data_IF_090130798205
#
_entry.id   IF_090130798205
#
_cell.length_a   1.000
_cell.length_b   1.000
_cell.length_c   1.000
_cell.angle_alpha   90.00
_cell.angle_beta   90.00
_cell.angle_gamma   90.00
#
_symmetry.space_group_name_H-M   'P 1'
#
loop_
_entity.id
_entity.type
_entity.pdbx_description
1 polymer ?
#
# COMPACT_ATOMS: atom_id res chain seq x y z
N UNK A 1 -7.57 -12.47 7.03
CA UNK A 1 -8.13 -11.72 5.65
C UNK A 1 -7.61 -12.69 4.73
N UNK A 2 -8.63 -12.77 3.46
CA UNK A 2 -8.60 -13.68 2.30
C UNK A 2 -7.55 -13.42 1.48
N UNK A 3 -7.18 -14.30 0.24
CA UNK A 3 -5.99 -14.19 -0.79
C UNK A 3 -6.47 -13.33 -1.58
N UNK A 4 -5.77 -12.45 -2.31
CA UNK A 4 -6.26 -11.80 -3.36
C UNK A 4 -6.55 -12.87 -4.55
N UNK A 5 -5.97 -14.47 -4.81
CA UNK A 5 -6.72 -15.27 -5.85
C UNK A 5 -8.33 -15.72 -5.48
N UNK A 6 -8.43 -15.85 -4.09
CA UNK A 6 -9.17 -16.51 -3.66
C UNK A 6 -10.56 -15.26 -3.77
N UNK A 7 -10.17 -14.16 -3.53
CA UNK A 7 -11.32 -12.61 -3.34
C UNK A 7 -11.22 -12.39 -5.24
N UNK A 8 -10.87 -12.61 -6.26
CA UNK A 8 -10.21 -12.99 -7.46
C UNK A 8 -11.39 -13.77 -8.30
N UNK A 9 -11.41 -15.00 -7.62
CA UNK A 9 -11.96 -15.86 -7.91
C UNK A 9 -13.72 -16.15 -7.13
N UNK A 10 -13.71 -15.54 -6.06
CA UNK A 10 -15.30 -15.90 -5.91
C UNK A 10 -15.80 -14.59 -6.51
N UNK A 11 -15.24 -13.06 -6.91
CA UNK A 11 -15.97 -11.71 -7.72
C UNK A 11 -16.07 -11.81 -8.65
N UNK A 12 -15.71 -13.15 -9.53
CA UNK A 12 -15.22 -12.82 -11.02
C UNK A 12 -14.63 -11.61 -11.96
N UNK A 13 -13.67 -11.10 -11.13
CA UNK A 13 -12.59 -9.92 -10.99
C UNK A 13 -11.39 -10.22 -12.34
N UNK A 14 -10.75 -9.66 -12.49
CA UNK A 14 -9.97 -9.58 -13.24
C UNK A 14 -8.80 -9.45 -12.93
N UNK A 15 -8.19 -8.84 -12.07
CA UNK A 15 -7.35 -8.28 -11.53
C UNK A 15 -7.32 -8.41 -9.44
N UNK A 16 -5.87 -9.01 -9.32
CA UNK A 16 -5.80 -8.60 -7.60
C UNK A 16 -5.96 -7.32 -6.97
N UNK A 17 -6.90 -7.58 -6.04
CA UNK A 17 -6.44 -6.59 -4.78
C UNK A 17 -6.06 -6.87 -4.11
N UNK A 18 -5.54 -5.67 -2.93
CA UNK A 18 -4.00 -6.02 -2.00
C UNK A 18 -4.34 -6.49 -1.13
N UNK A 19 -3.77 -7.86 -1.06
CA UNK A 19 -3.55 -8.81 0.41
C UNK A 19 -1.76 -8.66 1.37
N UNK A 20 -1.83 -7.68 1.25
CA UNK A 20 -1.22 -6.82 2.19
C UNK A 20 -1.02 -5.51 2.77
N UNK A 21 -0.72 -5.12 4.09
CA UNK A 21 -0.83 -4.01 4.36
C UNK A 21 0.80 -3.49 4.84
N UNK A 22 0.16 -2.33 4.91
CA UNK A 22 1.69 -1.60 4.94
C UNK A 22 1.96 -1.55 6.34
N UNK A 23 3.17 -1.08 6.54
CA UNK A 23 4.20 -1.53 7.72
C UNK A 23 4.77 -0.10 8.24
N UNK A 24 4.24 0.68 7.78
CA UNK A 24 4.92 2.21 8.77
C UNK A 24 6.51 2.09 7.84
N UNK A 25 7.26 1.80 7.71
CA UNK A 25 8.34 1.32 7.48
C UNK A 25 9.10 1.24 5.97
N UNK A 26 9.97 1.89 5.75
CA UNK A 26 10.74 2.07 4.58
C UNK A 26 12.22 1.13 4.64
N UNK A 27 12.46 0.45 4.07
CA UNK A 27 14.22 0.34 3.91
C UNK A 27 14.69 0.89 2.30
N UNK A 28 16.06 1.26 2.59
CA UNK A 28 17.03 1.53 1.57
C UNK A 28 17.29 0.63 0.80
N UNK A 29 17.95 0.53 -0.58
CA UNK A 29 18.50 -0.10 -1.24
C UNK A 29 19.61 -0.81 -1.02
N UNK A 30 19.97 -2.20 -1.32
CA UNK A 30 21.23 -2.89 -1.34
C UNK A 30 21.58 -2.80 0.18
N UNK A 31 20.93 -2.72 1.24
CA UNK A 31 20.76 -2.27 2.62
C UNK A 31 20.15 -4.05 3.48
N UNK A 32 20.88 -4.20 4.68
CA UNK A 32 20.56 -5.76 5.75
C UNK A 32 19.21 -5.01 6.32
N UNK A 33 18.16 -5.75 6.21
CA UNK A 33 16.86 -5.74 6.73
C UNK A 33 16.84 -6.80 7.28
N UNK A 34 16.63 -6.70 9.29
CA UNK A 34 16.76 -8.10 10.17
C UNK A 34 15.17 -7.59 10.83
N UNK A 35 14.11 -8.92 10.71
CA UNK A 35 13.13 -9.25 11.26
C UNK A 35 12.73 -10.42 11.99
N UNK A 36 12.04 -10.28 13.30
CA UNK A 36 11.50 -11.73 13.55
C UNK A 36 9.86 -11.54 13.08
N UNK A 37 9.69 -12.95 12.99
CA UNK A 37 8.29 -13.08 12.40
C UNK A 37 7.84 -14.83 13.13
N UNK A 38 5.86 -14.85 13.96
CA UNK A 38 5.26 -16.09 13.99
C UNK A 38 4.46 -16.20 12.74
N UNK A 39 4.96 -17.51 12.19
CA UNK A 39 4.54 -18.21 11.14
C UNK A 39 5.20 -17.42 10.02
N UNK A 40 4.62 -17.61 8.65
CA UNK A 40 5.61 -18.00 7.38
C UNK A 40 4.79 -16.26 6.82
N UNK A 41 4.66 -15.30 7.06
CA UNK A 41 4.39 -13.89 6.07
C UNK A 41 5.41 -14.11 4.88
N UNK A 42 5.02 -13.16 3.83
CA UNK A 42 5.88 -12.59 3.24
C UNK A 42 6.20 -10.51 3.42
N UNK A 43 7.68 -10.04 3.02
CA UNK A 43 7.38 -8.88 3.05
C UNK A 43 7.44 -8.54 1.37
N UNK A 44 6.67 -7.30 1.21
CA UNK A 44 6.77 -7.33 -0.34
C UNK A 44 7.70 -5.54 -0.13
N UNK A 45 8.91 -5.19 -0.30
CA UNK A 45 9.85 -4.37 -0.53
C UNK A 45 9.78 -3.50 -1.51
N UNK A 46 9.84 -2.14 -1.47
CA UNK A 46 9.07 -1.37 -2.68
C UNK A 46 7.16 -1.31 -3.02
N UNK A 47 6.71 -0.17 -4.08
CA UNK A 47 5.48 -0.17 -3.86
C UNK A 47 5.30 -0.59 -5.75
N UNK A 48 3.89 -1.56 -5.93
CA UNK A 48 3.41 -1.62 -7.21
C UNK A 48 3.68 -0.77 -8.01
N UNK A 49 4.45 -0.78 -9.34
CA UNK A 49 4.01 0.83 -10.34
C UNK A 49 4.93 1.81 -9.62
N UNK A 50 5.48 2.18 -8.35
CA UNK A 50 5.83 3.55 -7.93
C UNK A 50 7.18 3.70 -8.94
N UNK A 51 7.88 2.90 -9.40
CA UNK A 51 9.33 3.20 -10.01
C UNK A 51 9.26 2.53 -11.35
N UNK A 52 9.76 3.52 -12.32
CA UNK A 52 9.90 3.36 -13.57
C UNK A 52 10.71 2.15 -14.01
N UNK A 53 11.80 1.84 -12.92
CA UNK A 53 13.13 1.06 -13.48
C UNK A 53 12.47 -0.18 -13.04
N UNK A 54 11.57 -0.48 -11.92
CA UNK A 54 11.35 -1.86 -11.78
C UNK A 54 9.58 -1.37 -11.03
N UNK A 55 8.73 -2.11 -11.62
CA UNK A 55 7.33 -2.40 -11.21
C UNK A 55 6.79 -3.18 -10.60
N UNK A 56 7.43 -3.92 -9.97
CA UNK A 56 7.59 -4.72 -9.02
C UNK A 56 7.99 -4.80 -7.54
N UNK A 57 7.42 -4.63 -6.28
CA UNK A 57 8.24 -4.85 -5.35
C UNK A 57 9.07 -5.97 -5.41
N UNK A 58 10.13 -6.04 -4.73
CA UNK A 58 11.09 -7.27 -4.19
C UNK A 58 10.06 -8.50 -3.20
N UNK A 59 10.17 -9.33 -3.08
CA UNK A 59 8.98 -10.24 -2.01
C UNK A 59 10.09 -11.50 -1.68
N UNK A 60 9.47 -11.38 -0.09
CA UNK A 60 11.08 -12.07 0.90
C UNK A 60 9.70 -12.86 1.33
N UNK A 61 9.63 -13.91 1.26
CA UNK A 61 8.63 -14.85 2.31
C UNK A 61 9.85 -15.15 3.21
N UNK A 62 9.21 -15.18 4.68
CA UNK A 62 9.87 -15.12 6.10
C UNK A 62 9.47 -16.47 6.45
N UNK A 63 10.32 -17.00 7.19
CA UNK A 63 10.20 -18.60 8.10
C UNK A 63 10.28 -17.68 9.52
N UNK A 64 9.23 -18.82 10.46
CA UNK A 64 8.92 -18.22 11.67
C UNK A 64 10.55 -18.19 12.21
N UNK A 65 10.44 -17.21 13.70
CA UNK A 65 11.67 -16.81 14.27
C UNK A 65 12.82 -15.25 13.09
N UNK A 66 13.77 -15.40 13.39
CA UNK A 66 15.17 -14.15 12.86
C UNK A 66 15.00 -14.64 11.56
N UNK A 67 14.87 -13.43 10.52
CA UNK A 67 15.37 -13.84 8.92
C UNK A 67 16.21 -11.85 8.49
N UNK A 68 16.96 -12.60 8.01
CA UNK A 68 17.90 -11.01 7.44
C UNK A 68 17.71 -11.55 5.85
N UNK A 69 17.25 -10.31 5.32
CA UNK A 69 17.08 -9.90 4.18
C UNK A 69 18.00 -9.02 3.60
N UNK A 70 18.22 -9.10 2.65
CA UNK A 70 19.12 -7.90 1.85
C UNK A 70 18.16 -7.11 0.96
N UNK A 71 17.93 -5.53 1.11
CA UNK A 71 17.29 -4.85 0.37
C UNK A 71 17.61 -4.77 -0.91
N UNK A 72 16.78 -4.89 -2.50
CA UNK A 72 17.57 -4.63 -3.61
C UNK A 72 17.17 -3.47 -4.22
N UNK A 73 15.96 -2.81 -3.86
CA UNK A 73 15.71 -1.99 -4.84
C UNK A 73 15.55 -0.58 -3.55
N UNK A 74 14.97 -0.89 -1.96
CA UNK A 74 14.57 -0.18 -1.28
C UNK A 74 12.68 0.02 -1.55
N UNK A 75 12.42 0.60 -0.64
CA UNK A 75 11.24 1.52 -1.09
C UNK A 75 10.76 0.92 0.35
N UNK A 76 8.87 1.38 0.37
CA UNK A 76 8.29 1.34 0.73
C UNK A 76 7.52 -0.59 1.65
N UNK A 77 7.82 -0.69 2.91
CA UNK A 77 7.88 -1.87 3.45
C UNK A 77 6.12 -2.68 3.40
N UNK A 78 5.80 -4.08 2.92
CA UNK A 78 4.23 -4.05 3.20
C UNK A 78 4.25 -5.79 3.73
N UNK A 79 3.80 -5.67 4.50
CA UNK A 79 3.53 -7.47 5.18
C UNK A 79 2.37 -7.88 4.46
N UNK A 80 2.45 -9.29 4.03
CA UNK A 80 1.54 -10.21 3.00
C UNK A 80 1.38 -11.68 4.10
N UNK A 81 0.11 -11.74 4.66
CA UNK A 81 0.20 -12.35 6.07
C UNK A 81 0.07 -13.84 4.72
N UNK A 82 0.95 -15.31 5.81
CA UNK A 82 0.78 -16.05 5.28
C UNK A 82 -0.23 -17.31 5.75
N UNK A 83 -0.57 -18.51 5.52
CA UNK A 83 -1.85 -19.18 6.30
C UNK A 83 -2.37 -19.23 7.27
N UNK A 84 -0.96 -18.60 8.32
CA UNK A 84 -1.54 -18.69 9.46
C UNK A 84 -2.70 -18.15 9.93
N UNK A 85 -3.79 -18.12 10.75
CA UNK A 85 -4.94 -17.15 11.31
C UNK A 85 -4.30 -15.41 11.67
N UNK A 86 -3.04 -15.41 12.30
CA UNK A 86 -2.67 -14.68 13.15
C UNK A 86 -0.68 -14.61 12.63
N UNK A 87 -0.09 -13.49 12.60
CA UNK A 87 1.00 -13.03 12.40
C UNK A 87 1.59 -11.43 12.79
N UNK A 88 2.71 -12.30 13.85
CA UNK A 88 3.10 -10.84 14.55
C UNK A 88 4.45 -10.98 13.24
N UNK A 89 4.83 -9.66 12.93
CA UNK A 89 6.08 -9.29 12.49
C UNK A 89 6.87 -7.85 13.56
N UNK A 90 7.88 -7.99 13.57
CA UNK A 90 8.61 -7.52 14.53
C UNK A 90 10.25 -7.05 13.60
N UNK A 91 10.35 -5.52 13.25
CA UNK A 91 11.43 -5.17 12.70
C UNK A 91 12.22 -4.75 13.44
N UNK A 92 13.59 -5.46 13.48
CA UNK A 92 14.94 -5.69 14.87
C UNK A 92 15.44 -4.34 14.21
N UNK A 93 15.96 -4.34 12.56
CA UNK A 93 17.17 -3.41 12.55
C UNK A 93 17.21 -3.32 10.68
N UNK A 94 17.53 -1.86 9.97
CA UNK A 94 17.62 -1.69 8.83
C UNK A 94 16.44 -0.66 8.45
N UNK A 95 15.37 -0.91 8.99
CA UNK A 95 13.97 -0.19 8.65
C UNK A 95 14.12 1.28 9.07
N UNK A 96 13.55 2.26 8.53
CA UNK A 96 13.24 3.72 8.67
C UNK A 96 11.83 3.80 8.42
N UNK A 97 11.08 4.83 10.01
CA UNK A 97 9.86 5.71 9.59
C UNK A 97 9.50 6.09 8.01
N UNK A 98 8.05 5.42 7.60
CA UNK A 98 8.08 6.55 6.52
C UNK A 98 6.88 7.29 6.90
N UNK A 99 6.45 8.58 6.13
CA UNK A 99 5.22 9.31 6.76
C UNK A 99 3.97 8.55 6.16
N UNK A 100 3.33 8.15 6.88
CA UNK A 100 2.12 7.56 6.72
C UNK A 100 0.69 7.95 7.39
N UNK A 101 -0.42 8.19 6.69
CA UNK A 101 -1.65 9.07 6.98
C UNK A 101 -2.87 8.12 7.39
N UNK A 102 -3.30 7.51 7.93
CA UNK A 102 -4.50 6.78 8.63
C UNK A 102 -6.14 7.66 8.84
N UNK A 103 -6.66 7.24 7.97
CA UNK A 103 -8.26 7.55 8.49
C UNK A 103 -8.61 7.42 9.50
N UNK A 104 -9.23 8.54 10.57
CA UNK A 104 -9.26 8.26 11.38
C UNK A 104 -8.38 8.01 12.61
N UNK A 105 -7.06 7.73 12.36
CA UNK A 105 -6.24 7.59 13.11
C UNK A 105 -4.98 8.86 13.72
N UNK A 106 -4.89 9.32 12.04
CA UNK A 106 -3.59 10.34 11.99
C UNK A 106 -4.43 11.69 11.77
N UNK A 107 -4.12 12.71 12.34
CA UNK A 107 -4.48 14.20 12.36
C UNK A 107 -3.63 14.73 11.27
N UNK A 108 -4.12 15.70 10.84
CA UNK A 108 -3.57 16.99 10.03
C UNK A 108 -2.05 17.56 10.71
N UNK A 109 -2.29 17.30 11.82
CA UNK A 109 -0.87 18.21 12.48
C UNK A 109 0.29 16.39 12.44
N UNK A 110 -0.25 16.26 13.06
CA UNK A 110 0.48 14.73 13.12
C UNK A 110 1.34 14.10 11.40
N UNK A 111 0.37 14.64 10.62
CA UNK A 111 0.64 14.34 9.09
C UNK A 111 2.07 15.37 8.84
N UNK A 112 1.75 16.66 9.19
CA UNK A 112 2.54 17.12 8.60
C UNK A 112 4.50 17.58 9.59
N UNK A 113 3.80 16.76 10.93
CA UNK A 113 4.96 16.20 11.59
C UNK A 113 5.78 14.87 10.94
N UNK A 114 4.94 14.36 10.49
CA UNK A 114 5.66 13.14 9.98
C UNK A 114 6.45 13.66 8.90
N UNK A 115 5.55 14.34 8.03
CA UNK A 115 6.47 14.74 6.54
C UNK A 115 8.17 15.55 6.88
N UNK A 116 7.76 15.99 8.15
CA UNK A 116 8.86 17.19 8.12
C UNK A 116 9.93 15.88 9.19
N UNK A 117 9.30 15.26 9.79
CA UNK A 117 10.65 14.07 10.53
C UNK A 117 10.61 12.90 10.13
N UNK A 118 10.54 12.65 9.08
CA UNK A 118 10.47 10.94 8.54
C UNK A 118 11.06 11.49 6.90
N UNK A 119 12.12 12.04 7.24
CA UNK A 119 12.96 12.48 5.82
C UNK A 119 13.41 11.30 4.86
N UNK A 120 13.88 10.69 5.65
CA UNK A 120 14.43 8.98 5.00
C UNK A 120 13.54 8.35 4.05
N UNK A 121 12.50 8.39 3.70
CA UNK A 121 11.73 7.58 3.22
C UNK A 121 11.32 8.82 1.71
N UNK A 122 11.93 8.37 0.81
CA UNK A 122 11.26 9.47 -0.65
C UNK A 122 9.95 9.67 -0.81
N UNK A 123 8.90 8.51 -0.34
CA UNK A 123 7.56 7.89 -0.29
C UNK A 123 6.92 8.02 0.64
N UNK A 124 5.33 8.27 0.68
CA UNK A 124 4.57 8.42 1.30
C UNK A 124 3.08 7.47 1.28
N UNK A 125 2.72 7.30 2.19
CA UNK A 125 1.01 6.37 2.49
C UNK A 125 0.12 6.93 2.87
N UNK A 126 -1.03 7.36 2.17
CA UNK A 126 -2.44 7.36 2.83
C UNK A 126 -3.21 6.48 2.81
N UNK A 127 -4.10 5.88 3.63
CA UNK A 127 -4.71 4.71 4.00
C UNK A 127 -6.08 5.17 4.62
N UNK A 128 -7.01 4.77 3.72
CA UNK A 128 -8.66 4.97 3.92
C UNK A 128 -8.96 3.37 4.27
N UNK A 129 -10.38 3.20 4.59
CA UNK A 129 -10.89 2.25 4.74
C UNK A 129 -10.65 1.07 4.02
N UNK A 130 -10.71 1.30 2.40
CA UNK A 130 -10.79 1.07 1.30
C UNK A 130 -9.47 0.61 0.14
N UNK A 131 -9.18 1.79 0.41
CA UNK A 131 -8.30 2.24 -0.19
C UNK A 131 -6.75 2.10 0.34
N UNK A 132 -5.53 2.66 -0.50
CA UNK A 132 -4.07 2.72 -0.14
C UNK A 132 -3.63 3.83 -0.94
N UNK A 133 -3.40 4.79 -0.89
CA UNK A 133 -2.56 5.84 -2.07
C UNK A 133 -0.95 6.20 -1.48
N UNK A 134 -0.42 5.80 -2.28
CA UNK A 134 0.87 5.85 -2.98
C UNK A 134 1.69 7.22 -3.83
N UNK A 135 2.32 8.12 -2.62
CA UNK A 135 3.26 9.22 -3.70
C UNK A 135 4.41 9.42 -3.12
N UNK A 136 5.06 10.54 -4.43
CA UNK A 136 6.64 10.86 -3.33
C UNK A 136 6.18 12.05 -1.98
N UNK A 137 7.14 11.49 -1.40
CA UNK A 137 7.03 12.31 -0.38
C UNK A 137 7.34 14.15 -0.76
N UNK A 138 7.78 14.51 -1.53
CA UNK A 138 8.07 15.80 -2.24
C UNK A 138 6.51 16.51 -2.53
N UNK A 139 6.07 15.84 -3.38
CA UNK A 139 4.58 15.79 -3.58
C UNK A 139 3.45 16.21 -2.21
N UNK A 140 3.69 15.20 -1.19
CA UNK A 140 2.91 14.98 -0.11
C UNK A 140 3.73 16.48 0.71
N UNK A 141 4.36 16.70 0.86
CA UNK A 141 4.96 18.03 0.78
C UNK A 141 4.22 19.54 -0.23
N UNK A 142 4.19 19.40 -0.96
CA UNK A 142 3.36 20.30 -1.58
C UNK A 142 1.75 20.55 -1.27
N UNK A 143 0.95 19.02 -1.37
CA UNK A 143 -0.14 19.21 -0.65
C UNK A 143 -0.38 18.90 0.62
N UNK A 144 0.84 19.19 1.31
CA UNK A 144 0.75 18.87 2.76
C UNK A 144 -1.06 19.63 3.91
N UNK A 145 -1.56 20.62 3.28
CA UNK A 145 -2.47 21.53 4.09
C UNK A 145 -4.02 20.89 3.24
N UNK A 146 -3.85 20.41 1.98
CA UNK A 146 -5.10 19.42 1.85
C UNK A 146 -5.43 18.54 2.83
N UNK A 147 -7.31 18.74 2.47
CA UNK A 147 -7.88 17.44 3.62
C UNK A 147 -7.74 16.38 3.42
N UNK A 148 -7.30 15.70 3.93
CA UNK A 148 -6.37 14.18 3.95
C UNK A 148 -7.40 13.34 3.83
N UNK A 149 -8.77 13.63 5.18
CA UNK A 149 -9.28 12.67 5.18
C UNK A 149 -10.54 12.93 4.41
N UNK A 150 -10.76 13.56 3.58
CA UNK A 150 -11.60 14.06 2.24
C UNK A 150 -11.53 13.64 1.11
N UNK A 151 -9.83 13.29 1.08
CA UNK A 151 -9.84 12.65 -0.04
C UNK A 151 -9.37 11.56 -0.27
N UNK A 152 -9.21 10.60 1.13
CA UNK A 152 -9.74 9.49 1.28
C UNK A 152 -10.82 8.98 1.61
N UNK A 153 -12.06 9.53 1.92
CA UNK A 153 -13.49 9.80 1.78
C UNK A 153 -14.10 9.76 0.79
N UNK A 154 -13.31 10.76 -0.22
CA UNK A 154 -13.86 10.82 -1.76
C UNK A 154 -13.31 9.12 -2.58
N UNK A 155 -12.12 8.73 -2.47
CA UNK A 155 -11.77 7.64 -3.02
C UNK A 155 -12.92 6.26 -2.39
N UNK A 156 -12.76 6.07 -1.04
CA UNK A 156 -13.40 5.05 -0.58
C UNK A 156 -15.00 5.12 -1.00
N UNK A 157 -15.62 6.11 -1.35
CA UNK A 157 -16.98 6.46 -2.13
C UNK A 157 -16.97 5.89 -3.22
N UNK A 158 -15.74 6.56 -4.06
CA UNK A 158 -16.03 5.74 -5.34
C UNK A 158 -15.64 4.28 -5.29
N UNK A 159 -15.08 3.54 -4.76
CA UNK A 159 -15.06 2.33 -4.60
C UNK A 159 -16.06 1.13 -4.33
N UNK A 160 -17.06 2.19 -3.15
CA UNK A 160 -18.50 1.81 -2.40
C UNK A 160 -19.45 2.14 -4.11
N UNK A 161 -19.33 3.40 -4.86
CA UNK A 161 -20.60 3.08 -5.88
C UNK A 161 -20.06 1.80 -6.87
N UNK A 162 -19.12 2.03 -7.36
CA UNK A 162 -18.49 0.52 -7.95
C UNK A 162 -18.79 -0.53 -7.46
N UNK A 163 -18.62 -0.98 -6.08
CA UNK A 163 -19.18 -2.22 -5.68
C UNK A 163 -20.66 -2.13 -5.22
N UNK A 164 -21.49 -1.06 -5.64
CA UNK A 164 -23.00 -0.98 -5.45
C UNK A 164 -23.37 -1.15 -7.21
N UNK A 165 -22.99 -0.47 -8.19
CA UNK A 165 -22.97 -0.98 -9.75
C UNK A 165 -22.48 -2.51 -9.86
N UNK A 166 -21.69 -3.27 -9.50
CA UNK A 166 -21.54 -3.98 -9.51
C UNK A 166 -22.79 -5.34 -8.73
N UNK A 167 -23.45 -5.00 -7.82
CA UNK A 167 -24.46 -5.48 -7.18
C UNK A 167 -23.69 -6.13 -5.81
N UNK A 168 -22.40 -5.87 -5.48
CA UNK A 168 -22.13 -6.05 -4.18
C UNK A 168 -22.68 -5.12 -3.01
N UNK A 169 -23.99 -5.76 -2.80
CA UNK A 169 -24.82 -5.54 -1.52
C UNK A 169 -24.68 -6.24 -0.34
N UNK A 170 -24.00 -7.21 -0.29
CA UNK A 170 -24.01 -8.31 0.98
C UNK A 170 -24.67 -8.86 1.15
N UNK A 171 -26.03 -8.91 0.64
CA UNK A 171 -27.44 -9.66 0.47
C UNK A 171 -26.40 -11.26 0.94
N UNK A 172 -25.85 -11.90 -0.07
CA UNK A 172 -25.11 -13.34 0.26
C UNK A 172 -23.81 -13.40 0.44
N UNK A 173 -23.35 -14.13 0.80
CA UNK A 173 -21.66 -14.31 0.63
C UNK A 173 -21.02 -13.83 -1.20
N UNK A 174 -21.48 -14.15 -1.96
CA UNK A 174 -21.29 -13.73 -3.11
C UNK A 174 -21.42 -12.94 -3.66
N UNK A 175 -22.56 -11.91 -2.96
CA UNK A 175 -22.51 -10.27 -3.19
C UNK A 175 -21.52 -9.62 -2.20
N UNK A 176 -20.93 -10.25 -1.00
CA UNK A 176 -19.84 -8.84 0.05
C UNK A 176 -18.95 -8.38 -0.90
N UNK A 177 -18.89 -7.69 -0.81
CA UNK A 177 -17.75 -6.35 -1.08
C UNK A 177 -16.42 -7.32 -0.51
N UNK A 178 -15.76 -7.16 -1.57
CA UNK A 178 -13.90 -7.37 -1.02
C UNK A 178 -13.46 -6.67 0.14
N UNK A 179 -12.96 -7.72 1.05
CA UNK A 179 -12.58 -6.79 2.83
C UNK A 179 -10.88 -6.59 2.02
N UNK A 180 -10.18 -6.59 1.24
CA UNK A 180 -9.24 -6.31 0.40
C UNK A 180 -8.78 -4.96 -0.25
N UNK A 181 -7.94 -4.16 0.31
CA UNK A 181 -7.82 -2.88 -0.31
C UNK A 181 -7.36 -2.72 -2.06
N UNK A 182 -7.68 -1.28 -2.06
CA UNK A 182 -7.23 -0.96 -3.60
C UNK A 182 -5.83 0.11 -3.62
N UNK A 183 -4.82 -0.45 -3.95
CA UNK A 183 -3.38 0.58 -3.81
C UNK A 183 -3.46 1.36 -5.10
N UNK A 184 -3.86 2.64 -5.00
CA UNK A 184 -3.51 3.82 -6.66
C UNK A 184 -1.81 4.49 -6.31
N UNK A 185 -1.14 4.28 -6.94
CA UNK A 185 -0.10 4.51 -6.83
C UNK A 185 0.31 6.11 -8.00
N UNK A 186 1.01 7.05 -7.73
CA UNK A 186 1.81 7.79 -8.70
C UNK A 186 2.84 6.75 -9.01
N UNK A 187 2.96 7.44 -10.14
CA UNK A 187 4.37 6.70 -10.83
C UNK A 187 5.45 7.60 -11.72
N UNK A 188 6.41 7.50 -10.76
CA UNK A 188 7.76 8.35 -11.92
C UNK A 188 8.07 8.20 -13.27
N UNK A 189 7.11 7.23 -13.77
CA UNK A 189 7.10 7.49 -15.29
C UNK A 189 6.13 8.05 -15.80
N UNK A 190 5.99 9.29 -17.16
CA UNK A 190 5.50 9.20 -17.79
C UNK A 190 5.02 9.12 -18.64
N UNK A 191 4.65 7.93 -19.10
CA UNK A 191 3.49 6.79 -20.14
C UNK A 191 3.51 5.58 -19.31
N UNK A 192 2.31 4.45 -19.42
CA UNK A 192 1.45 5.30 -19.57
C UNK A 192 0.74 6.20 -18.95
N UNK A 193 -0.27 6.98 -19.41
CA UNK A 193 -1.10 8.39 -18.39
C UNK A 193 -1.38 7.84 -17.36
N UNK A 194 -2.11 6.73 -17.82
CA UNK A 194 -2.72 6.05 -16.33
C UNK A 194 -3.38 4.29 -16.73
N UNK A 195 -2.96 3.47 -15.67
CA UNK A 195 -3.48 1.90 -16.22
C UNK A 195 -3.87 1.44 -14.52
N UNK A 196 -4.40 0.32 -14.95
CA UNK A 196 -5.34 -0.66 -14.03
C UNK A 196 -4.41 -2.28 -14.27
N UNK A 197 -4.21 -2.96 -13.19
CA UNK A 197 -3.76 -4.25 -13.38
C UNK A 197 -3.36 -4.79 -11.83
N UNK A 198 -3.37 -6.21 -11.97
CA UNK A 198 -2.91 -6.53 -10.49
C UNK A 198 -2.37 -6.22 -9.31
N UNK A 199 -3.29 -5.88 -8.57
CA UNK A 199 -2.63 -5.29 -7.14
C UNK A 199 -2.91 -3.24 -6.95
N UNK A 200 -2.81 -2.75 -8.08
CA UNK A 200 -3.50 -1.57 -8.30
C UNK A 200 -3.70 -0.47 -9.71
N UNK A 201 -3.98 0.49 -9.15
CA UNK A 201 -3.70 1.81 -10.63
C UNK A 201 -2.82 2.38 -10.23
N UNK A 202 -2.63 2.81 -11.69
CA UNK A 202 -1.34 3.65 -11.34
C UNK A 202 -1.81 5.08 -12.38
N UNK A 203 -0.72 5.85 -12.04
CA UNK A 203 -0.94 7.32 -12.44
C UNK A 203 0.40 8.12 -12.65
N UNK A 204 0.67 8.42 -13.46
CA UNK A 204 1.53 9.15 -14.31
C UNK A 204 1.70 10.57 -13.26
N UNK A 205 2.82 11.38 -13.51
CA UNK A 205 3.17 12.56 -12.69
C UNK A 205 2.10 13.39 -13.20
N UNK A 206 1.84 13.78 -14.50
CA UNK A 206 0.31 14.32 -15.07
C UNK A 206 -0.75 14.22 -14.98
N UNK A 207 -0.86 12.74 -14.60
CA UNK A 207 -2.25 12.58 -14.20
C UNK A 207 -2.70 12.42 -12.26
N UNK A 208 -1.56 13.16 -11.64
CA UNK A 208 -1.80 13.19 -10.83
C UNK A 208 -1.56 14.99 -10.16
N UNK A 209 -1.58 15.62 -11.32
CA UNK A 209 -1.61 16.88 -10.89
C UNK A 209 -3.25 17.74 -10.39
N UNK A 210 -3.47 17.40 -9.20
CA UNK A 210 -4.07 18.42 -8.48
C UNK A 210 -4.76 19.96 -9.23
N UNK A 211 -5.81 20.42 -9.71
CA UNK A 211 -6.09 21.53 -10.07
C UNK A 211 -6.08 22.31 -9.11
#
# INVERSE_FOLDING_TARGET
MPSAAAEKARLFIRTHHCDFWFSGFYADANTALAVETTGSPALLIGTYSRYKDHANPQIVKLQPGSNRITTTFGGLIYVRPGASASVKVKFVSGQKEAPYFKLGKTTETDWAKQLHTFTAAPDVLLEGKLSMMVMSRQRAIRYKNEDHAKILEAADNLINWEAEIAGLDGSKPEHQRSPLLFLMTETDGVSPYMYATSYRTAYSPDGCLFA
#
